data_IF_209897176083
#
_entry.id   IF_209897176083
#
_cell.length_a   1.000
_cell.length_b   1.000
_cell.length_c   1.000
_cell.angle_alpha   90.00
_cell.angle_beta   90.00
_cell.angle_gamma   90.00
#
_symmetry.space_group_name_H-M   'P 1'
#
loop_
_entity.id
_entity.type
_entity.pdbx_description
1 polymer ?
#
# COMPACT_ATOMS: atom_id res chain seq x y z
N UNK A 1 -7.67 -8.60 -4.12
CA UNK A 1 -6.52 -9.63 -3.70
C UNK A 1 -6.52 -9.53 -1.55
N UNK A 2 -6.07 -10.42 -1.49
CA UNK A 2 -5.95 -10.52 0.06
C UNK A 2 -4.77 -9.15 0.67
N UNK A 3 -5.46 -9.20 1.97
CA UNK A 3 -4.24 -8.39 2.33
C UNK A 3 -2.89 -9.20 2.52
N UNK A 4 -2.73 -10.31 2.69
CA UNK A 4 -1.35 -11.12 2.90
C UNK A 4 -0.52 -10.75 1.59
N UNK A 5 -1.41 -10.76 0.24
CA UNK A 5 -0.94 -10.86 -1.14
C UNK A 5 -0.58 -9.68 -1.25
N UNK A 6 -1.11 -8.53 -0.86
CA UNK A 6 -1.14 -6.86 -1.27
C UNK A 6 0.64 -6.84 -0.35
N UNK A 7 0.64 -7.12 1.17
CA UNK A 7 1.49 -7.14 2.10
C UNK A 7 2.73 -7.50 1.08
N UNK A 8 2.69 -9.10 0.53
CA UNK A 8 4.12 -9.32 0.04
C UNK A 8 4.29 -8.66 -1.56
N UNK A 9 3.21 -8.22 -1.85
CA UNK A 9 3.71 -7.09 -3.33
C UNK A 9 4.07 -6.24 -2.74
N UNK A 10 3.88 -5.39 -1.80
CA UNK A 10 4.27 -3.93 -1.66
C UNK A 10 5.85 -4.39 -0.70
N UNK A 11 5.95 -5.77 -0.22
CA UNK A 11 7.81 -6.13 0.46
C UNK A 11 8.52 -5.87 -1.20
N UNK A 12 8.12 -6.93 -2.13
CA UNK A 12 8.88 -6.80 -3.56
C UNK A 12 8.57 -5.24 -4.22
N UNK A 13 8.06 -4.58 -4.33
CA UNK A 13 8.30 -3.35 -4.44
C UNK A 13 8.94 -2.45 -3.90
N UNK A 14 8.63 -2.51 -2.63
CA UNK A 14 9.89 -1.94 -1.65
C UNK A 14 11.05 -2.30 -1.48
N UNK A 15 11.78 -3.15 -1.67
CA UNK A 15 13.05 -3.54 -1.72
C UNK A 15 13.59 -3.65 -3.02
N UNK A 16 12.87 -3.27 -4.07
CA UNK A 16 13.21 -2.81 -5.34
C UNK A 16 13.20 -1.50 -5.48
N UNK A 17 12.75 -0.30 -4.85
CA UNK A 17 13.00 0.94 -5.00
C UNK A 17 14.05 1.54 -4.14
N UNK A 18 14.53 2.63 -5.05
CA UNK A 18 16.19 2.86 -4.76
C UNK A 18 15.59 4.14 -3.89
N UNK A 19 16.59 3.80 -2.70
CA UNK A 19 16.93 4.43 -1.50
C UNK A 19 16.17 3.55 -0.83
N UNK A 20 15.42 2.43 -0.59
CA UNK A 20 15.31 2.06 0.12
C UNK A 20 16.48 0.96 1.03
N UNK A 21 16.33 0.96 2.21
CA UNK A 21 17.57 0.20 3.14
C UNK A 21 17.47 -1.07 3.41
N UNK A 22 16.22 -0.89 3.87
CA UNK A 22 15.72 -2.06 4.87
C UNK A 22 13.86 -2.75 4.59
N UNK A 23 13.46 -3.60 4.35
CA UNK A 23 12.29 -4.19 4.76
C UNK A 23 11.54 -5.15 5.18
N UNK A 24 11.45 -5.36 6.29
CA UNK A 24 11.11 -6.06 7.03
C UNK A 24 9.47 -6.31 7.26
N UNK A 25 8.63 -7.85 7.48
CA UNK A 25 7.71 -8.22 7.81
C UNK A 25 7.30 -8.49 9.31
N UNK A 26 6.94 -7.68 10.05
CA UNK A 26 6.27 -7.79 11.62
C UNK A 26 5.11 -8.83 11.51
N UNK A 27 5.66 -9.93 12.14
CA UNK A 27 4.30 -11.25 12.38
C UNK A 27 3.86 -11.02 13.46
N UNK A 28 4.70 -10.28 14.88
CA UNK A 28 4.83 -10.81 16.44
C UNK A 28 4.11 -9.14 17.08
N UNK A 29 3.59 -8.72 16.13
CA UNK A 29 3.80 -7.30 16.98
C UNK A 29 1.87 -6.64 16.86
N UNK A 30 1.40 -5.75 17.55
CA UNK A 30 0.35 -5.38 18.24
C UNK A 30 -0.53 -4.85 16.57
N UNK A 31 0.19 -5.18 15.43
CA UNK A 31 -0.35 -4.75 14.29
C UNK A 31 -0.20 -5.99 13.32
N UNK A 32 -1.34 -6.65 13.22
CA UNK A 32 -1.29 -8.26 12.06
C UNK A 32 -0.90 -7.42 10.93
N UNK A 33 -0.09 -8.26 10.00
CA UNK A 33 0.51 -7.71 8.36
C UNK A 33 0.68 -6.42 8.57
N UNK A 34 1.65 -5.58 9.61
CA UNK A 34 2.79 -4.73 9.58
C UNK A 34 3.83 -5.38 8.59
N UNK A 35 4.46 -4.12 8.40
CA UNK A 35 5.83 -3.91 7.52
C UNK A 35 6.89 -2.83 8.36
N UNK A 36 8.05 -3.49 8.51
CA UNK A 36 9.07 -2.34 8.34
C UNK A 36 9.71 -1.58 7.62
N UNK A 37 9.55 -0.20 7.45
CA UNK A 37 10.82 0.09 6.04
C UNK A 37 11.76 1.24 6.41
N UNK A 38 12.73 0.50 5.98
CA UNK A 38 14.09 1.40 6.50
C UNK A 38 13.94 2.55 4.93
N UNK A 39 14.39 3.53 4.76
CA UNK A 39 14.33 5.04 4.06
C UNK A 39 14.78 5.78 4.15
N UNK A 40 15.90 6.92 3.89
CA UNK A 40 16.37 8.46 3.92
C UNK A 40 16.60 8.32 4.93
N UNK A 41 17.09 7.18 6.34
CA UNK A 41 17.40 7.66 7.49
C UNK A 41 16.45 7.75 8.19
N UNK A 42 15.02 7.27 7.94
CA UNK A 42 13.79 7.28 8.61
C UNK A 42 13.50 5.65 9.03
N UNK A 43 12.61 5.46 9.72
CA UNK A 43 11.91 3.81 9.38
C UNK A 43 10.77 4.43 9.95
N UNK A 44 9.77 3.59 8.48
CA UNK A 44 8.63 3.25 8.52
C UNK A 44 7.79 2.55 8.84
N UNK A 45 6.91 2.26 9.86
CA UNK A 45 5.88 1.18 10.14
C UNK A 45 4.76 1.69 9.15
N UNK A 46 4.07 0.11 8.22
CA UNK A 46 3.08 0.24 7.54
C UNK A 46 2.05 -0.67 8.05
N UNK A 47 1.11 -0.81 8.21
CA UNK A 47 -0.15 -1.76 8.49
C UNK A 47 -1.22 -1.61 7.16
N UNK A 48 -1.15 -2.83 6.44
CA UNK A 48 -2.38 -3.70 5.60
C UNK A 48 -3.62 -4.21 6.14
N UNK A 49 -4.59 -3.66 5.54
CA UNK A 49 -6.36 -3.78 5.32
C UNK A 49 -6.37 -4.20 4.61
N UNK A 50 -6.70 -5.91 4.34
CA UNK A 50 -7.79 -5.23 3.48
C UNK A 50 -9.49 -5.71 3.37
N UNK A 51 -10.02 -5.06 2.11
CA UNK A 51 -11.65 -4.67 2.72
C UNK A 51 -12.02 -5.71 1.13
N UNK A 52 -12.60 -6.86 1.28
CA UNK A 52 -13.33 -7.19 0.33
C UNK A 52 -14.40 -6.52 -0.70
N UNK A 53 -14.90 -6.99 -1.33
CA UNK A 53 -15.81 -6.07 -2.44
C UNK A 53 -17.34 -6.19 -1.73
N UNK A 54 -17.97 -5.40 -2.03
CA UNK A 54 -19.29 -5.53 -1.63
C UNK A 54 -20.52 -6.87 -2.08
N UNK A 55 -20.60 -7.49 -1.35
CA UNK A 55 -21.06 -9.39 -1.57
C UNK A 55 -20.45 -10.11 -1.92
N UNK A 56 -18.63 -10.03 -1.93
CA UNK A 56 -18.02 -11.11 -1.78
C UNK A 56 -17.70 -11.81 -0.75
N UNK A 57 -17.48 -12.76 -0.78
CA UNK A 57 -17.48 -13.60 0.38
C UNK A 57 -15.71 -14.22 0.23
N UNK A 58 -15.37 -14.75 1.49
CA UNK A 58 -14.03 -15.15 2.03
C UNK A 58 -13.66 -16.76 1.27
N UNK A 59 -15.14 -17.40 1.13
CA UNK A 59 -14.84 -18.88 0.44
C UNK A 59 -13.68 -19.01 -0.88
N UNK A 60 -14.03 -17.90 -1.63
CA UNK A 60 -13.21 -18.36 -3.05
C UNK A 60 -12.66 -16.84 -3.05
N UNK A 61 -10.92 -16.80 -3.48
CA UNK A 61 -10.34 -15.41 -4.03
C UNK A 61 -11.15 -15.23 -5.19
N UNK A 62 -10.93 -13.29 -4.87
CA UNK A 62 -11.71 -12.65 -6.19
C UNK A 62 -10.66 -12.93 -7.21
N UNK A 63 -10.76 -13.20 -8.95
CA UNK A 63 -9.62 -13.30 -9.93
C UNK A 63 -9.60 -11.58 -9.26
N UNK A 64 -8.21 -11.11 -9.65
CA UNK A 64 -7.30 -10.03 -10.15
C UNK A 64 -7.91 -9.82 -11.38
N UNK A 65 -8.52 -8.59 -11.89
CA UNK A 65 -8.64 -7.56 -12.95
C UNK A 65 -7.55 -6.74 -13.19
N UNK A 66 -7.35 -6.92 -14.38
CA UNK A 66 -6.39 -5.59 -14.80
C UNK A 66 -6.90 -4.53 -15.97
N UNK A 67 -6.94 -3.24 -15.48
CA UNK A 67 -7.04 -2.11 -16.51
C UNK A 67 -5.85 -1.44 -16.75
N UNK A 68 -4.67 -1.41 -16.27
CA UNK A 68 -4.04 -0.46 -16.37
C UNK A 68 -3.34 0.04 -15.40
N UNK A 69 -2.49 0.49 -15.03
CA UNK A 69 -1.30 0.94 -13.54
C UNK A 69 -2.33 2.72 -13.36
N UNK A 70 -2.57 2.84 -12.13
CA UNK A 70 -3.45 3.86 -11.62
C UNK A 70 -2.24 4.92 -12.17
N UNK A 71 -2.82 6.09 -12.01
CA UNK A 71 -2.12 7.33 -12.54
C UNK A 71 -1.47 7.91 -11.10
N UNK A 72 -0.14 8.05 -11.02
CA UNK A 72 0.31 8.53 -9.55
C UNK A 72 1.13 9.71 -9.82
N UNK A 73 1.28 10.33 -8.90
CA UNK A 73 2.72 11.53 -8.97
C UNK A 73 3.65 10.56 -7.73
N UNK A 74 4.93 10.62 -8.30
CA UNK A 74 6.43 10.98 -7.38
C UNK A 74 6.33 11.77 -6.21
N UNK A 75 6.13 11.52 -5.11
CA UNK A 75 7.07 12.16 -3.84
C UNK A 75 8.64 11.73 -3.74
N UNK A 76 9.18 12.72 -3.23
CA UNK A 76 10.62 12.60 -3.00
C UNK A 76 10.91 11.80 -1.48
N UNK A 77 11.68 11.44 -1.31
CA UNK A 77 12.56 10.53 -0.21
C UNK A 77 12.58 11.18 1.39
N UNK A 78 11.78 11.42 1.71
CA UNK A 78 11.73 12.81 3.14
C UNK A 78 10.29 13.32 3.28
N UNK A 79 10.03 12.97 2.07
CA UNK A 79 8.61 14.03 2.16
C UNK A 79 7.65 13.31 2.88
N UNK A 80 6.16 13.58 2.46
CA UNK A 80 4.98 13.05 3.43
C UNK A 80 5.06 11.25 3.21
N UNK A 81 4.97 10.09 4.07
CA UNK A 81 5.21 9.31 3.89
C UNK A 81 4.41 8.67 3.14
N UNK A 82 3.24 8.94 3.12
CA UNK A 82 1.66 8.01 2.13
C UNK A 82 2.16 8.64 0.80
N UNK A 83 2.08 10.10 1.02
CA UNK A 83 2.40 9.79 -0.94
C UNK A 83 3.55 9.51 -1.41
N UNK A 84 4.59 9.75 -0.44
CA UNK A 84 5.94 8.49 -1.13
C UNK A 84 5.70 7.27 -1.10
N UNK A 85 4.69 6.81 -0.74
CA UNK A 85 4.05 5.64 -0.30
C UNK A 85 3.70 5.15 -1.92
N UNK A 86 2.68 6.03 -2.32
CA UNK A 86 1.78 6.44 -3.10
C UNK A 86 2.82 6.01 -4.59
N UNK A 87 3.23 7.17 -4.57
CA UNK A 87 4.33 7.23 -5.80
C UNK A 87 5.06 5.77 -5.71
N UNK A 88 5.61 5.01 -4.74
CA UNK A 88 6.37 3.85 -5.21
C UNK A 88 5.15 2.93 -5.26
N UNK A 89 4.12 2.84 -4.94
CA UNK A 89 3.20 1.91 -5.48
C UNK A 89 2.79 1.91 -7.06
N UNK A 90 2.64 3.25 -7.32
CA UNK A 90 2.20 3.97 -8.71
C UNK A 90 3.23 3.69 -9.50
N UNK A 91 4.72 3.51 -9.47
CA UNK A 91 5.80 3.45 -10.33
C UNK A 91 5.97 2.09 -10.30
N UNK A 92 5.87 1.28 -9.46
CA UNK A 92 6.13 -0.66 -10.22
C UNK A 92 4.52 -0.78 -10.82
N UNK A 93 4.14 0.71 -12.07
CA UNK A 93 2.68 -0.22 -12.72
C UNK A 93 1.59 -1.20 -12.24
N UNK A 94 1.52 -1.35 -11.02
CA UNK A 94 0.47 -2.48 -10.62
C UNK A 94 -0.77 -2.49 -11.44
N UNK A 95 -1.00 -3.34 -12.66
CA UNK A 95 -2.11 -3.35 -13.64
C UNK A 95 -3.24 -3.79 -12.73
N UNK A 96 -3.28 -3.89 -11.49
CA UNK A 96 -4.52 -4.67 -10.95
C UNK A 96 -5.11 -3.36 -10.08
N UNK A 97 -4.58 -2.22 -9.85
CA UNK A 97 -4.92 -0.63 -9.16
C UNK A 97 -5.77 0.06 -10.22
N UNK A 98 -6.49 0.33 -9.65
CA UNK A 98 -7.32 1.34 -10.44
C UNK A 98 -6.67 2.51 -9.88
N UNK A 99 -6.87 2.60 -8.21
CA UNK A 99 -6.42 4.08 -7.86
C UNK A 99 -5.77 4.18 -6.82
N UNK A 100 -5.13 5.42 -6.48
CA UNK A 100 -4.50 5.22 -5.04
C UNK A 100 -4.84 6.66 -4.50
N UNK A 101 -5.38 6.61 -3.60
CA UNK A 101 -5.93 7.80 -2.37
C UNK A 101 -4.94 8.12 -1.46
N UNK A 102 -4.24 9.01 -1.37
CA UNK A 102 -3.55 9.84 -0.21
C UNK A 102 -3.99 10.36 0.97
N UNK A 103 -4.20 9.98 1.97
CA UNK A 103 -5.04 10.46 2.82
C UNK A 103 -4.68 11.75 3.57
N UNK A 104 -3.19 11.93 3.75
CA UNK A 104 -2.76 13.54 4.09
C UNK A 104 -2.83 14.49 3.16
N UNK A 105 -3.41 14.29 2.08
CA UNK A 105 -3.99 15.47 0.97
C UNK A 105 -6.11 16.01 1.24
N UNK A 106 -6.28 14.40 2.42
CA UNK A 106 -7.51 15.03 2.64
C UNK A 106 -7.78 15.94 4.03
N UNK A 107 -9.26 17.15 3.70
CA UNK A 107 -9.48 17.89 4.53
C UNK A 107 -9.73 17.77 5.65
N UNK A 108 -9.10 18.10 7.03
CA UNK A 108 -9.15 17.68 8.18
C UNK A 108 -9.00 16.59 8.77
N UNK A 109 -7.98 15.67 8.02
CA UNK A 109 -7.05 13.87 8.47
C UNK A 109 -5.88 14.51 8.02
N UNK A 110 -5.12 14.15 9.21
CA UNK A 110 -3.60 14.32 9.58
C UNK A 110 -2.71 12.78 9.57
N UNK A 111 -3.90 11.78 9.75
CA UNK A 111 -3.27 10.39 9.91
C UNK A 111 -2.68 10.18 8.66
N UNK A 112 -1.18 9.79 8.52
CA UNK A 112 -0.36 9.09 7.37
C UNK A 112 -1.28 7.66 6.79
N UNK A 113 -1.55 7.42 5.37
CA UNK A 113 -1.96 6.22 5.00
C UNK A 113 -2.38 6.77 3.57
N UNK A 114 -2.94 5.49 3.03
CA UNK A 114 -3.37 5.54 1.73
C UNK A 114 -4.63 4.49 1.56
N UNK A 115 -5.51 4.42 0.60
CA UNK A 115 -6.58 3.53 -0.17
C UNK A 115 -6.10 3.43 -1.23
N UNK A 116 -5.67 1.85 -1.61
CA UNK A 116 -5.85 1.61 -2.98
C UNK A 116 -7.00 0.94 -3.30
N UNK A 117 -7.36 0.98 -4.40
CA UNK A 117 -9.14 0.59 -4.78
C UNK A 117 -8.38 -0.73 -6.37
N UNK A 118 -8.78 -1.62 -5.93
CA UNK A 118 -8.70 -2.56 -6.86
C UNK A 118 -9.39 -2.48 -7.97
N UNK A 119 -9.37 -2.90 -9.59
CA UNK A 119 -10.15 -3.01 -10.11
C UNK A 119 -11.33 -4.22 -10.08
N UNK A 120 -11.07 -5.13 -8.98
CA UNK A 120 -12.55 -6.18 -8.99
C UNK A 120 -13.03 -5.08 -7.72
N UNK A 121 -13.09 -3.82 -7.24
CA UNK A 121 -14.21 -3.59 -5.97
C UNK A 121 -13.56 -4.07 -4.74
N UNK A 122 -11.77 -4.54 -4.34
CA UNK A 122 -11.98 -4.74 -3.34
C UNK A 122 -10.91 -3.66 -3.32
N UNK A 123 -10.36 -3.40 -1.68
CA UNK A 123 -9.82 -2.29 -1.20
C UNK A 123 -8.74 -2.67 -0.41
N UNK A 124 -7.09 -2.06 -0.39
CA UNK A 124 -6.26 -1.88 0.75
C UNK A 124 -6.35 -0.50 1.44
N UNK A 125 -6.62 -0.68 2.36
CA UNK A 125 -5.90 0.42 3.82
C UNK A 125 -4.64 0.28 3.98
N UNK A 126 -3.64 1.54 3.78
CA UNK A 126 -1.96 0.86 4.16
C UNK A 126 -2.26 2.48 5.27
N UNK A 127 -1.73 2.01 6.13
CA UNK A 127 -1.41 3.12 7.40
C UNK A 127 -0.81 3.32 7.98
N UNK A 128 0.37 4.51 8.48
CA UNK A 128 1.21 4.53 9.08
C UNK A 128 1.13 4.11 10.95
N UNK A 129 1.96 3.11 11.39
CA UNK A 129 1.63 2.96 12.64
C UNK A 129 2.75 3.55 13.78
#
# INVERSE_FOLDING_TARGET
>A
MRPLEYRDFLVDVLKNTPGVQRVEVLEDGPYPFALAVSVGGRELHWQVIGQLAEGAKHDSPTAAVQGGPPAFVEAPVGGAPDAWLAGVIGAAEPVDTESIEVWSVREGKNDPGLTVFFHNGERAFVRLV
#
